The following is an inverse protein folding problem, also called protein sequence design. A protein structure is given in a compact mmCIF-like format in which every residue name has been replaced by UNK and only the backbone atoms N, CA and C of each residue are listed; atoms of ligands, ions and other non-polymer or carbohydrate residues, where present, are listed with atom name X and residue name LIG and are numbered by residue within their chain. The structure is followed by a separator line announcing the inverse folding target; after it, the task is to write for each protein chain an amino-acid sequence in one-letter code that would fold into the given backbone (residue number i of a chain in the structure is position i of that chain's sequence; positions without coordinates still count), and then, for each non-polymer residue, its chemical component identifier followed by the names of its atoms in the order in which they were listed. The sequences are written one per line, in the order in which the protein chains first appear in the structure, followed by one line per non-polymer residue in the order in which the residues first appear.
data_IF_344985797195
#
_entry.id   IF_344985797195
#
_cell.length_a   1.000
_cell.length_b   1.000
_cell.length_c   1.000
_cell.angle_alpha   90.00
_cell.angle_beta   90.00
_cell.angle_gamma   90.00
#
_symmetry.space_group_name_H-M   'P 1'
#
loop_
_entity.id
_entity.type
_entity.pdbx_description
1 polymer ?
#
# COMPACT_ATOMS: atom_id res chain seq x y z
N UNK A 1 10.34 11.23 -20.25
CA UNK A 1 9.96 11.53 -19.30
C UNK A 1 9.87 13.69 -19.30
N UNK A 2 8.78 14.06 -19.28
CA UNK A 2 8.81 15.53 -19.28
C UNK A 2 9.29 15.61 -18.03
N UNK A 3 9.94 17.53 -17.92
CA UNK A 3 9.72 17.57 -16.32
C UNK A 3 8.91 17.77 -15.09
N UNK A 4 8.75 17.60 -14.63
CA UNK A 4 7.60 17.39 -13.56
C UNK A 4 7.54 18.78 -13.24
N UNK A 5 6.33 19.40 -12.68
CA UNK A 5 5.90 20.32 -12.23
C UNK A 5 5.77 20.24 -10.89
N UNK A 6 5.26 21.29 -9.88
CA UNK A 6 5.97 21.75 -8.40
C UNK A 6 4.93 20.72 -7.87
N UNK A 7 3.94 20.48 -8.08
CA UNK A 7 2.86 19.32 -7.39
C UNK A 7 3.45 18.28 -7.46
N UNK A 8 3.78 17.92 -8.95
CA UNK A 8 4.22 16.43 -9.17
C UNK A 8 5.69 15.66 -8.42
N UNK A 9 6.69 16.92 -8.52
CA UNK A 9 8.08 16.96 -7.75
C UNK A 9 7.72 16.77 -6.30
N UNK A 10 6.96 17.72 -5.85
CA UNK A 10 6.10 17.90 -4.15
C UNK A 10 5.82 16.48 -3.81
N UNK A 11 5.04 15.86 -4.19
CA UNK A 11 4.92 14.34 -4.00
C UNK A 11 5.65 13.39 -4.33
N UNK A 12 6.29 13.36 -5.10
CA UNK A 12 7.40 12.64 -5.40
C UNK A 12 8.30 12.64 -4.11
N UNK A 13 8.72 13.62 -4.10
CA UNK A 13 9.91 13.58 -2.84
C UNK A 13 9.21 13.44 -1.37
N UNK A 14 7.98 13.67 -1.59
CA UNK A 14 7.29 13.17 0.19
C UNK A 14 7.36 11.45 -0.10
N UNK A 15 6.55 10.83 -1.19
CA UNK A 15 6.74 9.31 -0.82
C UNK A 15 8.09 8.71 -1.14
N UNK A 16 8.86 9.26 -1.61
CA UNK A 16 10.31 8.85 -1.64
C UNK A 16 10.90 8.69 -0.21
N UNK A 17 10.50 10.38 0.65
CA UNK A 17 11.12 10.25 2.31
C UNK A 17 10.15 9.36 3.07
N UNK A 18 8.90 8.94 2.73
CA UNK A 18 7.86 8.73 3.85
C UNK A 18 9.11 7.18 3.69
N UNK A 19 8.42 6.34 2.18
CA UNK A 19 9.23 5.40 2.39
C UNK A 19 10.67 4.98 2.74
N UNK A 20 11.47 5.85 3.09
CA UNK A 20 12.98 5.77 3.54
C UNK A 20 12.90 6.12 5.08
N UNK A 21 12.07 6.62 5.72
CA UNK A 21 11.59 6.28 7.13
C UNK A 21 10.80 4.94 7.57
N UNK A 22 9.85 4.75 6.75
CA UNK A 22 9.26 3.73 6.67
C UNK A 22 10.01 2.38 7.14
N UNK A 23 11.40 2.48 6.00
CA UNK A 23 11.77 1.39 5.82
C UNK A 23 12.80 1.26 7.30
N UNK A 24 13.64 2.43 7.37
CA UNK A 24 14.16 2.67 8.43
C UNK A 24 13.77 2.19 10.13
N UNK A 25 12.42 2.08 9.97
CA UNK A 25 11.65 1.54 11.47
C UNK A 25 11.44 0.17 11.48
N UNK A 26 11.49 -0.03 10.20
CA UNK A 26 11.34 -1.46 10.26
C UNK A 26 12.77 -2.34 10.05
N UNK A 27 13.76 -1.80 9.89
CA UNK A 27 15.11 -2.23 9.88
C UNK A 27 15.60 -1.93 11.46
N UNK A 28 14.75 -1.00 12.56
CA UNK A 28 15.02 -0.67 13.54
C UNK A 28 14.21 -2.41 14.50
N UNK A 29 13.27 -2.17 13.91
CA UNK A 29 12.35 -3.30 14.66
C UNK A 29 13.28 -4.91 14.62
N UNK A 30 13.27 -4.89 13.41
CA UNK A 30 14.26 -6.19 13.00
C UNK A 30 15.13 -6.06 14.22
N UNK A 31 16.08 -5.50 14.27
CA UNK A 31 17.21 -5.05 14.92
C UNK A 31 16.64 -5.52 16.33
N UNK A 32 15.83 -4.76 16.75
CA UNK A 32 14.71 -5.26 18.66
C UNK A 32 15.00 -6.86 18.46
N UNK A 33 14.40 -7.11 17.47
CA UNK A 33 14.10 -8.80 17.08
C UNK A 33 15.55 -9.51 17.36
N UNK A 34 16.43 -9.10 17.22
CA UNK A 34 17.98 -9.95 17.31
C UNK A 34 18.03 -10.30 15.82
N UNK A 35 17.88 -9.55 14.57
CA UNK A 35 17.87 -9.29 13.21
C UNK A 35 18.78 -8.49 12.74
N UNK A 36 19.73 -8.91 12.27
CA UNK A 36 20.71 -7.52 10.71
C UNK A 36 20.15 -7.64 9.35
N UNK A 37 18.48 -7.63 9.81
CA UNK A 37 17.63 -7.88 7.97
C UNK A 37 17.88 -6.49 7.81
N UNK A 38 18.02 -6.26 6.44
CA UNK A 38 17.61 -4.86 5.79
C UNK A 38 17.76 -4.82 4.16
N UNK A 39 16.80 -3.60 3.81
CA UNK A 39 16.08 -3.61 2.90
C UNK A 39 17.23 -4.05 1.75
N UNK A 40 16.73 -4.71 0.65
CA UNK A 40 17.16 -4.54 -0.38
C UNK A 40 16.87 -3.51 -1.76
N UNK A 41 17.37 -2.80 -2.28
CA UNK A 41 16.86 -1.60 -3.11
C UNK A 41 17.26 -2.18 -4.59
N UNK A 42 16.38 -2.29 -5.51
CA UNK A 42 16.41 -2.38 -6.96
C UNK A 42 15.80 -1.81 -7.52
N UNK A 43 16.16 -0.45 -8.17
CA UNK A 43 15.78 0.33 -9.56
C UNK A 43 15.28 -0.34 -10.71
N UNK A 44 14.34 0.43 -10.97
CA UNK A 44 13.93 -0.13 -12.40
C UNK A 44 13.25 1.35 -13.20
N UNK A 45 13.40 0.84 -14.31
CA UNK A 45 13.07 2.02 -15.72
C UNK A 45 11.90 1.65 -16.30
N UNK A 46 10.90 2.14 -16.76
CA UNK A 46 9.39 2.16 -17.52
C UNK A 46 9.83 2.63 -18.44
N UNK A 47 9.92 2.11 -19.85
CA UNK A 47 9.39 2.18 -21.03
C UNK A 47 8.24 2.87 -21.67
N UNK A 48 7.90 3.47 -22.08
CA UNK A 48 6.39 3.82 -22.83
C UNK A 48 6.11 3.07 -23.63
N UNK A 49 4.63 2.37 -24.72
CA UNK A 49 5.19 1.77 -25.59
C UNK A 49 5.24 2.64 -27.01
N UNK A 50 5.73 4.05 -27.23
CA UNK A 50 6.33 4.58 -27.89
C UNK A 50 8.18 4.42 -28.01
N UNK A 51 8.68 3.48 -27.00
CA UNK A 51 10.03 3.48 -26.56
C UNK A 51 10.34 4.49 -26.11
N UNK A 52 9.52 5.73 -25.81
CA UNK A 52 10.23 6.72 -24.78
C UNK A 52 10.38 6.29 -23.19
N UNK A 53 10.97 6.85 -22.59
CA UNK A 53 11.28 7.15 -20.79
C UNK A 53 9.94 7.07 -20.32
N UNK A 54 9.71 6.33 -19.93
CA UNK A 54 8.03 6.57 -19.01
C UNK A 54 8.14 6.37 -17.38
N UNK A 55 9.29 7.06 -16.79
CA UNK A 55 9.57 7.19 -15.81
C UNK A 55 10.61 5.67 -14.65
N UNK A 56 9.89 5.04 -13.70
CA UNK A 56 10.52 4.33 -13.37
C UNK A 56 10.10 3.95 -11.68
N UNK A 57 10.86 3.67 -10.34
CA UNK A 57 10.66 3.24 -9.61
C UNK A 57 11.75 2.52 -9.07
N UNK A 58 11.94 2.30 -7.52
CA UNK A 58 12.44 2.03 -6.36
C UNK A 58 11.41 0.62 -5.75
N UNK A 59 11.94 -0.58 -5.94
CA UNK A 59 11.40 -1.60 -5.67
C UNK A 59 12.78 -1.90 -3.76
N UNK A 60 11.83 -1.82 -2.69
CA UNK A 60 12.31 -1.96 -1.10
C UNK A 60 12.11 -3.22 -0.66
N UNK A 61 13.06 -4.39 -1.03
CA UNK A 61 12.18 -5.74 -0.32
C UNK A 61 13.10 -6.17 0.90
N UNK A 62 12.33 -6.36 1.94
CA UNK A 62 13.10 -7.21 3.43
C UNK A 62 12.54 -8.78 3.33
N UNK A 63 13.14 -9.39 3.82
CA UNK A 63 13.13 -10.48 4.70
C UNK A 63 13.81 -10.50 5.69
N UNK A 64 13.28 -10.83 7.00
CA UNK A 64 13.96 -10.92 8.13
C UNK A 64 13.27 -11.99 9.24
N UNK A 65 13.75 -12.00 10.87
CA UNK A 65 12.77 -12.67 11.81
C UNK A 65 11.67 -11.61 12.16
N UNK A 66 11.44 -10.76 11.70
CA UNK A 66 10.07 -9.77 12.27
C UNK A 66 8.87 -9.93 11.45
N UNK A 67 9.61 -9.41 10.00
CA UNK A 67 8.77 -9.21 8.55
C UNK A 67 9.45 -10.49 7.74
N UNK A 68 8.33 -11.80 8.00
CA UNK A 68 8.53 -12.85 7.25
C UNK A 68 8.92 -12.73 5.38
N UNK A 69 8.27 -11.18 5.21
CA UNK A 69 8.41 -10.59 3.82
C UNK A 69 7.56 -9.48 4.16
N UNK A 70 8.61 -7.97 3.96
CA UNK A 70 8.00 -6.97 3.36
C UNK A 70 8.85 -5.69 1.99
N UNK A 71 7.65 -5.38 1.95
CA UNK A 71 8.00 -4.51 0.72
C UNK A 71 7.63 -3.21 0.51
N UNK A 72 8.53 -2.20 0.11
CA UNK A 72 8.08 -1.08 0.59
C UNK A 72 8.73 -0.06 -0.73
N UNK A 73 7.73 0.08 -2.18
CA UNK A 73 8.06 0.41 -3.37
C UNK A 73 7.48 2.10 -3.68
N UNK A 74 8.51 2.78 -4.20
CA UNK A 74 8.20 4.07 -4.38
C UNK A 74 7.79 3.63 -6.12
N UNK A 75 7.04 4.64 -7.14
CA UNK A 75 7.56 4.95 -8.38
C UNK A 75 6.80 6.24 -8.80
N UNK A 76 7.30 6.39 -9.92
CA UNK A 76 7.35 7.73 -10.50
C UNK A 76 7.20 7.53 -11.67
N UNK A 77 6.00 7.46 -12.22
CA UNK A 77 5.46 6.54 -14.20
C UNK A 77 4.63 7.72 -15.37
N UNK A 78 5.51 8.39 -16.35
CA UNK A 78 4.50 8.79 -17.15
C UNK A 78 4.23 8.70 -18.39
N UNK A 79 3.41 8.86 -19.24
CA UNK A 79 3.34 8.09 -20.60
C UNK A 79 2.09 8.31 -20.98
N UNK A 80 1.88 7.40 -21.94
CA UNK A 80 0.81 7.19 -22.75
C UNK A 80 -0.56 5.83 -22.65
N UNK A 81 -1.93 6.07 -22.29
CA UNK A 81 -2.42 5.03 -22.18
C UNK A 81 -2.88 4.37 -23.62
N UNK A 82 -2.74 3.12 -24.11
CA UNK A 82 -2.92 2.57 -24.90
C UNK A 82 -4.43 1.91 -25.49
N UNK A 83 -4.95 2.50 -26.51
CA UNK A 83 -6.26 1.74 -27.33
C UNK A 83 -7.36 2.25 -26.41
N UNK A 84 -8.69 1.27 -26.18
CA UNK A 84 -9.12 1.85 -25.17
C UNK A 84 -9.58 1.99 -23.50
N UNK A 85 -8.47 1.54 -23.03
CA UNK A 85 -8.17 1.45 -21.83
C UNK A 85 -8.24 2.86 -21.45
N UNK A 86 -7.59 3.89 -22.12
CA UNK A 86 -7.59 5.85 -21.43
C UNK A 86 -9.05 6.46 -21.58
N UNK A 87 -10.21 5.12 -21.89
CA UNK A 87 -11.59 5.76 -21.57
C UNK A 87 -12.40 5.01 -20.38
N UNK A 88 -11.53 4.12 -19.65
CA UNK A 88 -11.75 3.50 -18.17
C UNK A 88 -10.78 4.66 -17.63
N UNK A 89 -10.09 5.61 -17.59
CA UNK A 89 -9.39 5.96 -16.53
C UNK A 89 -9.96 7.32 -17.01
N UNK A 90 -9.86 7.87 -14.87
CA UNK A 90 -10.71 9.16 -14.87
C UNK A 90 -9.70 10.25 -15.01
N UNK A 91 -10.31 11.17 -16.48
CA UNK A 91 -9.66 12.39 -17.19
C UNK A 91 -8.66 11.86 -18.06
N UNK A 92 -8.65 10.88 -18.74
CA UNK A 92 -8.13 10.26 -19.54
C UNK A 92 -8.38 9.99 -21.25
N UNK A 93 -9.65 10.16 -21.71
CA UNK A 93 -10.60 9.81 -22.19
C UNK A 93 -10.39 10.50 -23.33
N UNK A 94 -10.08 11.72 -23.75
CA UNK A 94 -9.59 12.53 -24.62
C UNK A 94 -8.38 12.92 -24.99
N UNK A 95 -7.64 13.45 -23.70
CA UNK A 95 -5.85 12.73 -23.47
C UNK A 95 -5.50 11.93 -22.97
N UNK A 96 -5.21 10.61 -23.28
CA UNK A 96 -4.51 9.57 -22.76
C UNK A 96 -3.23 10.06 -21.96
N UNK A 97 -2.28 10.59 -22.23
CA UNK A 97 -1.78 10.95 -21.40
C UNK A 97 -1.52 10.90 -19.83
N UNK A 98 -0.84 10.70 -19.27
CA UNK A 98 -1.11 10.10 -17.55
C UNK A 98 0.49 10.81 -16.94
N UNK A 99 0.63 11.17 -15.92
CA UNK A 99 1.77 10.93 -14.62
C UNK A 99 1.08 10.14 -13.52
N UNK A 100 1.61 9.34 -13.38
CA UNK A 100 1.29 8.82 -11.56
C UNK A 100 3.01 8.39 -10.56
N UNK A 101 2.71 9.40 -8.99
CA UNK A 101 3.92 8.68 -7.80
C UNK A 101 3.14 8.48 -7.26
N UNK A 102 3.58 7.56 -6.49
CA UNK A 102 3.61 6.93 -5.13
C UNK A 102 4.11 6.01 -4.25
N UNK A 103 3.73 5.70 -3.23
CA UNK A 103 4.26 4.91 -2.17
C UNK A 103 3.30 3.57 -2.23
N UNK A 104 3.96 2.35 -2.37
CA UNK A 104 3.13 1.07 -2.14
C UNK A 104 3.65 0.35 -0.97
N UNK A 105 3.30 -0.51 0.09
CA UNK A 105 3.48 -1.37 0.76
C UNK A 105 3.07 -2.18 0.95
N UNK A 106 3.18 -3.39 1.77
CA UNK A 106 2.66 -4.88 1.97
C UNK A 106 3.63 -5.35 2.86
N UNK A 107 3.33 -5.41 4.41
CA UNK A 107 4.15 -6.64 5.30
C UNK A 107 3.35 -7.32 5.58
N UNK A 108 4.64 -8.74 5.56
CA UNK A 108 3.72 -10.05 5.74
C UNK A 108 4.49 -10.61 7.00
N UNK A 109 4.12 -10.62 8.38
CA UNK A 109 4.84 -10.68 9.85
C UNK A 109 5.19 -12.18 9.40
N UNK A 110 6.29 -12.96 10.55
CA UNK A 110 6.45 -14.07 10.51
C UNK A 110 5.61 -14.78 11.71
N UNK A 111 5.35 -13.61 12.92
CA UNK A 111 4.70 -14.36 14.26
C UNK A 111 3.05 -14.06 13.55
N UNK A 112 2.25 -15.33 14.08
CA UNK A 112 0.80 -15.04 13.19
C UNK A 112 0.35 -14.02 14.52
N UNK A 113 0.54 -13.61 15.32
CA UNK A 113 0.03 -12.63 16.48
C UNK A 113 0.18 -11.17 16.11
N UNK A 114 1.01 -10.95 14.74
CA UNK A 114 1.69 -9.44 14.25
C UNK A 114 0.30 -9.63 13.45
N UNK A 115 -0.63 -8.07 13.20
CA UNK A 115 -0.95 -8.63 11.68
C UNK A 115 -0.74 -8.12 10.44
N UNK A 116 -0.44 -8.48 9.35
CA UNK A 116 -0.13 -8.31 7.97
C UNK A 116 -0.62 -6.64 7.85
N UNK A 117 -0.01 -6.39 6.82
CA UNK A 117 -0.59 -4.61 6.62
C UNK A 117 -0.28 -4.40 5.18
N UNK A 118 -1.32 -3.30 4.76
CA UNK A 118 -1.07 -2.77 3.23
C UNK A 118 -0.94 -1.26 3.41
N UNK A 119 -0.54 -0.36 3.20
CA UNK A 119 -0.53 0.89 2.74
C UNK A 119 0.25 1.12 1.52
N UNK A 120 -1.11 2.49 1.44
CA UNK A 120 -0.59 2.86 -0.63
C UNK A 120 -1.22 4.77 -0.02
N UNK A 121 0.09 5.68 -0.89
CA UNK A 121 -0.41 6.75 -1.15
C UNK A 121 -0.11 7.25 -2.43
N UNK A 122 -0.88 7.89 -3.44
CA UNK A 122 -0.49 8.23 -5.11
C UNK A 122 -0.81 9.27 -5.36
N UNK A 123 -0.39 9.79 -6.13
CA UNK A 123 -0.82 11.10 -6.77
C UNK A 123 -1.09 11.20 -8.56
N UNK A 124 -2.11 11.43 -9.12
CA UNK A 124 -2.05 11.09 -10.23
C UNK A 124 -2.71 12.64 -10.85
N UNK A 125 -2.02 12.24 -12.37
CA UNK A 125 -2.36 13.40 -13.31
C UNK A 125 -2.42 13.22 -14.74
N UNK A 126 -3.74 13.10 -14.91
CA UNK A 126 -4.25 13.02 -16.59
C UNK A 126 -5.15 14.38 -16.70
N UNK A 127 -6.00 14.87 -17.57
CA UNK A 127 -6.81 16.17 -18.11
C UNK A 127 -7.07 16.55 -16.25
N UNK A 128 -7.06 15.20 -15.33
CA UNK A 128 -7.58 15.82 -14.08
C UNK A 128 -6.15 15.50 -13.10
N UNK A 129 -6.46 16.42 -11.96
CA UNK A 129 -5.23 15.97 -10.75
C UNK A 129 -6.14 15.33 -9.35
N UNK A 130 -5.59 14.17 -8.65
CA UNK A 130 -5.78 13.96 -7.91
C UNK A 130 -5.56 12.92 -6.82
N UNK A 131 -5.58 12.79 -5.55
CA UNK A 131 -5.18 11.50 -4.57
C UNK A 131 -5.94 10.41 -4.42
N UNK A 132 -5.00 9.09 -4.30
CA UNK A 132 -5.64 8.14 -3.51
C UNK A 132 -4.97 7.42 -2.51
N UNK A 133 -5.22 6.59 -1.88
CA UNK A 133 -4.73 5.87 -0.66
C UNK A 133 -5.55 5.16 0.19
N UNK A 134 -4.80 4.92 0.92
CA UNK A 134 -5.14 4.62 2.43
C UNK A 134 -4.09 3.35 3.11
N UNK A 135 -4.59 2.66 4.42
CA UNK A 135 -4.10 1.89 4.64
C UNK A 135 -5.16 0.77 5.26
N UNK A 136 -5.19 -0.34 5.28
CA UNK A 136 -5.58 -1.46 5.68
C UNK A 136 -4.81 -2.82 6.71
N UNK A 137 -5.70 -3.13 7.88
CA UNK A 137 -4.97 -3.72 8.22
C UNK A 137 -5.42 -5.79 8.64
N UNK A 138 -4.54 -6.50 8.53
CA UNK A 138 -4.99 -7.99 7.92
C UNK A 138 -4.51 -8.71 8.81
N UNK A 139 -5.09 -8.88 10.18
CA UNK A 139 -4.33 -9.81 11.29
C UNK A 139 -5.50 -11.14 10.96
N UNK A 140 -4.12 -11.91 11.21
CA UNK A 140 -4.83 -13.67 10.60
C UNK A 140 -5.48 -14.00 12.18
N UNK A 141 -5.10 -13.48 13.68
CA UNK A 141 -5.57 -13.46 14.40
C UNK A 141 -5.77 -11.94 15.16
N UNK A 142 -7.17 -11.94 14.77
CA UNK A 142 -7.62 -10.27 15.30
C UNK A 142 -7.43 -9.89 17.46
N UNK A 143 -6.74 -9.02 17.20
CA UNK A 143 -7.19 -8.45 18.64
C UNK A 143 -7.73 -7.20 19.09
N UNK A 144 -8.92 -7.01 19.60
CA UNK A 144 -9.84 -5.67 19.73
C UNK A 144 -8.98 -4.23 19.84
N UNK A 145 -7.98 -4.49 20.77
CA UNK A 145 -6.93 -3.72 20.74
C UNK A 145 -6.21 -2.76 20.14
N UNK A 146 -5.85 -3.79 19.38
CA UNK A 146 -5.14 -3.24 17.88
C UNK A 146 -5.38 -2.97 16.78
N UNK A 147 -6.75 -3.36 16.56
CA UNK A 147 -7.99 -2.79 15.64
C UNK A 147 -8.51 -1.49 16.12
N UNK A 148 -8.70 -1.21 17.58
CA UNK A 148 -8.89 -0.29 17.80
C UNK A 148 -8.37 1.08 17.64
N UNK A 149 -6.84 0.59 17.90
CA UNK A 149 -5.62 1.28 18.08
C UNK A 149 -5.48 2.36 16.66
N UNK A 150 -5.28 1.66 15.81
CA UNK A 150 -5.28 1.19 14.33
C UNK A 150 -6.34 2.21 13.80
N UNK A 151 -7.26 2.02 13.82
CA UNK A 151 -8.71 2.74 13.30
C UNK A 151 -8.89 3.93 14.32
N UNK A 152 -7.92 4.51 15.52
CA UNK A 152 -8.13 5.64 15.90
C UNK A 152 -6.95 6.49 15.50
N UNK A 153 -5.77 6.20 14.68
CA UNK A 153 -4.54 6.64 14.16
C UNK A 153 -5.12 7.36 12.72
N UNK A 154 -6.05 5.85 11.85
CA UNK A 154 -6.30 6.60 10.71
C UNK A 154 -7.55 7.62 11.18
N UNK A 155 -8.45 7.47 11.86
CA UNK A 155 -9.56 8.31 12.10
C UNK A 155 -8.56 9.95 12.73
N UNK A 156 -8.00 9.65 13.55
CA UNK A 156 -7.23 11.16 13.85
C UNK A 156 -6.63 11.70 12.57
N UNK A 157 -6.43 11.36 11.71
CA UNK A 157 -5.67 11.74 10.28
C UNK A 157 -6.89 12.07 9.61
N UNK A 158 -7.96 11.30 9.09
CA UNK A 158 -8.98 12.18 8.61
C UNK A 158 -9.53 13.43 9.43
N UNK A 159 -9.69 13.08 10.66
CA UNK A 159 -10.92 14.50 11.51
C UNK A 159 -9.87 15.39 11.81
N UNK A 160 -8.50 15.37 11.40
CA UNK A 160 -7.57 16.65 11.58
C UNK A 160 -7.74 17.64 9.92
N UNK A 161 -8.44 16.92 8.82
CA UNK A 161 -9.11 17.87 7.24
C UNK A 161 -10.10 17.68 7.34
N UNK A 162 -11.22 16.50 7.63
CA UNK A 162 -12.83 17.12 7.87
C UNK A 162 -13.16 15.75 8.56
N UNK A 163 -14.00 15.83 9.14
CA UNK A 163 -14.71 15.10 10.10
C UNK A 163 -15.33 14.10 9.07
N UNK A 164 -15.79 14.09 8.12
CA UNK A 164 -16.71 13.27 7.00
C UNK A 164 -15.79 12.42 6.56
N UNK A 165 -14.40 12.34 6.44
CA UNK A 165 -13.37 11.37 5.72
C UNK A 165 -13.57 10.23 6.65
N UNK A 166 -13.43 9.86 8.17
CA UNK A 166 -13.36 8.88 8.16
C UNK A 166 -14.16 8.17 8.28
N UNK A 167 -15.52 8.51 8.24
CA UNK A 167 -17.11 7.76 8.39
C UNK A 167 -17.40 7.02 6.47
N UNK A 168 -16.89 8.29 5.91
CA UNK A 168 -16.83 8.07 4.04
C UNK A 168 -15.60 6.63 3.71
N UNK A 169 -14.09 6.65 4.32
CA UNK A 169 -13.17 5.93 3.70
C UNK A 169 -13.18 4.61 4.59
N UNK A 170 -13.62 4.28 5.64
CA UNK A 170 -13.26 3.64 6.81
C UNK A 170 -14.32 2.47 5.95
N UNK A 171 -15.94 3.21 5.57
CA UNK A 171 -17.36 2.62 4.45
C UNK A 171 -16.75 1.94 3.30
N UNK A 172 -15.71 2.58 2.45
CA UNK A 172 -14.92 2.33 1.27
C UNK A 172 -14.39 1.22 1.24
N UNK A 173 -13.07 0.98 2.50
CA UNK A 173 -12.51 0.09 2.89
C UNK A 173 -13.38 -1.16 3.20
N UNK A 174 -14.18 -1.09 3.64
CA UNK A 174 -15.09 -2.44 3.91
C UNK A 174 -15.57 -3.06 2.46
N UNK A 175 -16.20 -2.04 1.81
CA UNK A 175 -16.42 -2.74 0.52
C UNK A 175 -15.23 -2.83 -0.09
N UNK A 176 -13.96 -2.12 -0.50
CA UNK A 176 -13.22 -2.65 -1.14
C UNK A 176 -12.63 -3.93 -0.97
N UNK A 177 -12.73 -4.24 0.39
CA UNK A 177 -11.08 -5.18 0.77
C UNK A 177 -12.52 -6.42 0.84
N UNK A 178 -13.99 -6.44 0.86
CA UNK A 178 -14.56 -7.73 0.82
C UNK A 178 -14.12 -9.14 -0.33
N UNK A 179 -13.85 -9.82 0.10
CA UNK A 179 -13.73 -11.17 -0.98
C UNK A 179 -15.16 -11.99 -0.78
N UNK A 180 -15.81 -11.34 -2.27
CA UNK A 180 -17.01 -12.08 -2.40
C UNK A 180 -17.22 -13.42 -2.13
N UNK A 181 -16.19 -14.53 -2.67
CA UNK A 181 -16.35 -15.57 -3.16
C UNK A 181 -16.81 -16.61 -1.88
N UNK A 182 -15.62 -16.04 -0.54
CA UNK A 182 -15.59 -16.49 0.82
C UNK A 182 -16.48 -15.99 1.74
N UNK A 183 -17.14 -14.72 1.06
CA UNK A 183 -18.14 -14.17 2.14
C UNK A 183 -17.05 -13.44 3.26
N UNK A 184 -16.24 -13.12 3.20
CA UNK A 184 -15.42 -12.31 4.71
C UNK A 184 -14.54 -11.10 3.71
N UNK A 185 -14.29 -10.36 4.87
CA UNK A 185 -12.98 -9.25 4.94
C UNK A 185 -11.68 -9.97 4.60
N UNK A 186 -10.66 -9.06 3.91
CA UNK A 186 -9.52 -9.53 4.00
C UNK A 186 -9.08 -9.47 5.43
N UNK A 187 -9.39 -8.59 6.11
CA UNK A 187 -9.32 -8.04 7.34
C UNK A 187 -10.15 -6.84 7.95
N UNK A 188 -9.67 -6.21 9.12
CA UNK A 188 -10.00 -5.65 9.82
C UNK A 188 -10.68 -4.14 9.24
N UNK A 189 -9.86 -3.91 8.06
CA UNK A 189 -9.86 -3.07 7.49
C UNK A 189 -9.07 -1.71 7.70
N UNK A 190 -9.64 -0.22 7.18
CA UNK A 190 -8.84 0.93 7.84
C UNK A 190 -9.49 2.24 7.05
N UNK A 191 -9.00 2.95 6.03
CA UNK A 191 -9.20 3.90 5.44
C UNK A 191 -8.89 3.16 3.83
N UNK A 192 -9.66 3.81 2.90
CA UNK A 192 -9.51 3.81 2.03
C UNK A 192 -10.43 5.07 0.66
N UNK A 193 -9.66 5.62 0.35
CA UNK A 193 -9.61 6.56 -0.84
C UNK A 193 -9.21 6.56 -2.18
N UNK A 194 -9.98 7.19 -2.69
CA UNK A 194 -9.93 7.56 -4.60
C UNK A 194 -10.45 8.83 -4.98
N UNK A 195 -9.73 9.22 -5.71
CA UNK A 195 -10.59 11.04 -6.55
C UNK A 195 -10.65 11.72 -5.94
N UNK A 196 -9.84 11.33 -4.69
CA UNK A 196 -9.54 13.63 -3.78
C UNK A 196 -9.23 14.20 -4.24
N UNK A 197 -9.80 15.18 -4.72
CA UNK A 197 -9.48 16.00 -5.51
C UNK A 197 -10.17 17.60 -6.14
N UNK A 198 -10.14 18.04 -4.46
CA UNK A 198 -10.21 19.12 -4.33
C UNK A 198 -9.12 19.95 -4.01
N UNK A 199 -8.74 21.13 -3.32
CA UNK A 199 -7.35 21.80 -3.05
C UNK A 199 -6.41 21.08 -3.30
N UNK A 200 -5.01 21.15 -3.95
CA UNK A 200 -4.14 20.63 -4.09
C UNK A 200 -3.25 20.31 -3.16
N UNK A 201 -3.46 21.41 -2.21
CA UNK A 201 -2.57 21.44 -1.02
C UNK A 201 -2.82 20.75 0.34
N UNK A 202 -4.56 21.44 0.46
CA UNK A 202 -5.33 20.13 1.31
C UNK A 202 -5.47 18.93 1.23
N UNK A 203 -5.66 18.59 0.06
CA UNK A 203 -5.71 17.42 -0.38
C UNK A 203 -4.22 16.60 -0.53
N UNK A 204 -2.67 16.96 -0.59
CA UNK A 204 -1.62 16.32 0.08
C UNK A 204 -1.34 16.58 1.32
N UNK A 205 -1.36 17.32 2.20
CA UNK A 205 -1.79 17.62 3.24
C UNK A 205 -2.33 16.31 3.89
N UNK A 206 -3.37 16.47 3.41
CA UNK A 206 -4.60 14.89 3.92
C UNK A 206 -3.74 13.07 4.02
N UNK A 207 -3.08 13.81 2.43
CA UNK A 207 -2.31 11.91 2.11
C UNK A 207 -0.74 12.20 3.00
N UNK A 208 -0.06 13.01 3.20
CA UNK A 208 0.68 13.65 4.26
C UNK A 208 0.46 12.77 5.46
N UNK A 209 -0.86 13.58 5.92
CA UNK A 209 -0.95 12.91 7.52
C UNK A 209 -1.62 11.48 7.57
N UNK A 210 -2.05 10.89 6.22
CA UNK A 210 -2.23 9.10 6.59
C UNK A 210 -0.97 8.22 6.59
N UNK A 211 0.10 9.40 5.76
CA UNK A 211 1.39 8.49 5.77
C UNK A 211 1.93 8.67 7.13
N UNK A 212 2.36 9.50 7.67
CA UNK A 212 2.49 9.81 9.19
C UNK A 212 1.90 9.31 9.97
N UNK A 213 0.82 9.24 10.32
CA UNK A 213 0.02 8.01 11.11
C UNK A 213 0.23 6.21 10.80
N UNK A 214 0.12 6.20 9.95
CA UNK A 214 0.45 4.30 8.85
C UNK A 214 2.51 4.23 9.95
N UNK A 215 3.20 5.60 9.48
CA UNK A 215 4.15 5.47 10.54
C UNK A 215 4.71 5.70 11.75
N UNK A 216 3.57 5.85 12.38
CA UNK A 216 3.62 6.07 13.74
C UNK A 216 2.80 5.00 14.45
N UNK A 217 1.50 4.44 14.21
CA UNK A 217 0.82 3.16 14.47
C UNK A 217 1.27 2.22 14.28
N UNK A 218 1.73 1.79 13.11
CA UNK A 218 2.31 0.28 12.52
C UNK A 218 3.36 -0.32 13.40
N UNK A 219 4.13 0.01 13.55
CA UNK A 219 5.33 0.00 14.41
C UNK A 219 5.37 -0.02 15.54
N UNK A 220 4.26 0.13 16.69
CA UNK A 220 3.62 -0.10 17.97
C UNK A 220 3.06 -1.03 17.91
N UNK A 221 2.34 -1.36 16.98
CA UNK A 221 1.61 -2.81 16.87
C UNK A 221 2.43 -3.80 16.57
N UNK A 222 3.36 -3.86 15.82
CA UNK A 222 4.49 -4.91 15.63
C UNK A 222 5.15 -5.36 16.93
N UNK A 223 5.96 -4.14 17.47
CA UNK A 223 6.70 -4.30 18.71
C UNK A 223 5.80 -4.96 20.09
N UNK A 224 4.30 -4.52 19.81
CA UNK A 224 3.66 -5.40 20.85
C UNK A 224 3.09 -6.73 21.09
N UNK A 225 3.51 -7.90 19.57
CA UNK A 225 2.91 -9.29 19.48
C UNK A 225 4.35 -9.80 18.87
N UNK A 226 5.20 -9.12 18.27
CA UNK A 226 6.81 -9.62 17.47
C UNK A 226 7.23 -10.86 18.83
N UNK A 227 7.21 -10.43 20.05
CA UNK A 227 8.05 -11.52 20.93
C UNK A 227 6.54 -12.27 21.67
N UNK A 228 5.46 -12.49 21.27
CA UNK A 228 4.25 -13.57 21.43
C UNK A 228 5.20 -14.97 21.52
N UNK A 229 4.70 -15.79 22.31
CA UNK A 229 4.82 -17.53 21.56
C UNK A 229 3.60 -17.34 20.87
N UNK A 230 4.05 -18.82 20.14
CA UNK A 230 2.88 -19.08 19.10
C UNK A 230 3.02 -20.90 18.76
N UNK A 231 1.89 -21.38 18.51
CA UNK A 231 1.90 -22.51 17.99
C UNK A 231 1.49 -23.16 16.56
N UNK A 232 1.72 -24.10 16.25
CA UNK A 232 1.64 -24.73 14.86
C UNK A 232 -0.01 -24.70 14.31
N UNK A 233 -1.14 -24.35 15.37
CA UNK A 233 -2.48 -23.87 15.16
C UNK A 233 -2.44 -22.30 14.78
N UNK A 234 -1.27 -21.25 15.54
CA UNK A 234 -1.72 -19.97 14.85
C UNK A 234 -1.05 -19.72 13.77
N UNK A 235 0.01 -20.68 13.38
CA UNK A 235 0.85 -20.65 12.14
C UNK A 235 0.14 -20.95 10.56
N UNK A 236 -0.63 -21.98 11.04
CA UNK A 236 -1.31 -22.89 10.35
C UNK A 236 -2.72 -21.87 9.63
N UNK A 237 -3.30 -21.21 11.15
CA UNK A 237 -4.06 -19.93 11.08
C UNK A 237 -4.03 -19.03 9.86
N UNK A 238 -2.63 -18.21 10.23
CA UNK A 238 -1.73 -17.29 9.32
C UNK A 238 -1.65 -17.79 8.19
N UNK A 239 -1.30 -19.35 7.59
CA UNK A 239 -1.45 -19.65 6.20
C UNK A 239 -2.14 -19.57 5.67
N UNK A 240 -3.76 -19.86 6.34
CA UNK A 240 -4.72 -20.03 5.67
C UNK A 240 -5.36 -18.44 5.19
N UNK A 241 -5.17 -17.59 6.33
CA UNK A 241 -5.18 -16.21 5.98
C UNK A 241 -4.50 -15.29 4.72
N UNK A 242 -3.26 -15.61 4.86
CA UNK A 242 -2.33 -15.59 3.80
C UNK A 242 -2.56 -15.99 2.33
N UNK A 243 -3.60 -17.43 2.18
CA UNK A 243 -4.34 -17.74 1.22
C UNK A 243 -5.54 -16.57 0.67
N UNK A 244 -6.51 -16.35 1.67
CA UNK A 244 -7.66 -15.39 1.01
C UNK A 244 -7.21 -14.03 1.21
N UNK A 245 -5.40 -13.64 1.40
CA UNK A 245 -5.24 -12.12 0.61
C UNK A 245 -4.55 -12.31 -0.34
N UNK A 246 -3.98 -13.85 -0.62
CA UNK A 246 -3.40 -14.28 -2.09
C UNK A 246 -4.99 -13.75 -3.06
N UNK A 247 -5.74 -14.79 -2.50
CA UNK A 247 -7.20 -14.63 -3.78
C UNK A 247 -7.63 -12.96 -3.54
N UNK A 248 -7.60 -12.39 -2.77
CA UNK A 248 -7.73 -11.13 -3.02
C UNK A 248 -7.45 -9.93 -4.00
N UNK A 249 -5.83 -10.22 -3.80
CA UNK A 249 -5.26 -9.34 -4.99
C UNK A 249 -5.06 -9.57 -6.57
N UNK A 250 -5.37 -11.06 -6.33
CA UNK A 250 -5.03 -12.05 -8.13
C UNK A 250 -6.64 -11.42 -8.66
N UNK A 251 -7.56 -12.10 -7.49
CA UNK A 251 -9.02 -11.78 -8.36
C UNK A 251 -9.36 -10.40 -8.33
N UNK A 252 -9.59 -9.65 -7.22
CA UNK A 252 -9.73 -8.58 -6.91
C UNK A 252 -9.36 -7.08 -6.95
N UNK A 253 -7.96 -7.55 -6.46
CA UNK A 253 -6.82 -6.45 -6.43
C UNK A 253 -7.25 -5.13 -7.90
N UNK A 254 -7.65 -3.68 -7.66
CA UNK A 254 -7.84 -3.37 -9.45
C UNK A 254 -6.34 -3.09 -9.20
N UNK A 255 -5.55 -2.75 -8.58
CA UNK A 255 -3.87 -1.88 -8.83
C UNK A 255 -3.08 -3.27 -9.62
N UNK A 256 -3.26 -4.75 -8.79
CA UNK A 256 -2.54 -5.68 -9.18
C UNK A 256 -2.65 -5.99 -10.39
N UNK A 257 -3.87 -6.36 -10.75
CA UNK A 257 -5.09 -6.50 -12.00
C UNK A 257 -4.35 -5.57 -13.14
N UNK A 258 -4.59 -4.44 -12.46
CA UNK A 258 -4.27 -3.30 -13.81
C UNK A 258 -2.68 -3.62 -14.11
N UNK A 259 -1.91 -3.58 -12.86
CA UNK A 259 -0.02 -3.20 -13.21
C UNK A 259 0.12 -4.73 -14.19
N UNK A 260 -0.54 -6.16 -13.95
CA UNK A 260 -0.40 -7.28 -14.83
C UNK A 260 -0.45 -7.30 -15.97
N UNK A 261 -2.01 -6.17 -16.44
CA UNK A 261 -2.07 -6.17 -17.64
C UNK A 261 -1.50 -4.66 -18.85
N UNK A 262 -0.94 -4.38 -17.87
CA UNK A 262 -0.29 -3.11 -18.74
C UNK A 262 1.14 -2.88 -18.90
N UNK A 263 1.56 -4.41 -18.73
CA UNK A 263 3.19 -4.67 -18.69
C UNK A 263 4.03 -3.68 -17.53
N UNK A 264 3.06 -3.30 -16.26
CA UNK A 264 4.34 -3.10 -15.45
C UNK A 264 5.59 -4.39 -14.41
N UNK A 265 6.07 -3.68 -13.63
CA UNK A 265 7.02 -4.80 -13.24
C UNK A 265 5.94 -5.81 -12.63
N UNK A 266 6.33 -6.86 -13.20
CA UNK A 266 5.81 -8.21 -12.51
C UNK A 266 6.48 -8.35 -11.31
N UNK A 267 7.38 -7.92 -10.90
CA UNK A 267 8.54 -8.20 -9.14
C UNK A 267 7.91 -7.39 -8.56
N UNK A 268 7.96 -5.85 -8.53
CA UNK A 268 7.44 -5.10 -7.71
C UNK A 268 5.59 -5.37 -7.61
N UNK A 269 5.15 -5.71 -8.63
CA UNK A 269 3.41 -6.03 -7.92
C UNK A 269 3.24 -6.80 -7.68
N UNK A 270 4.02 -8.35 -7.79
CA UNK A 270 3.33 -9.93 -6.60
C UNK A 270 4.43 -9.45 -5.86
N UNK A 271 4.98 -8.47 -5.32
CA UNK A 271 5.82 -8.20 -3.79
C UNK A 271 4.64 -8.42 -3.06
N UNK A 272 3.58 -7.72 -3.08
CA UNK A 272 2.31 -8.17 -2.37
C UNK A 272 1.93 -9.23 -1.81
N UNK A 273 2.08 -10.58 -2.74
CA UNK A 273 1.94 -11.44 -1.87
C UNK A 273 2.70 -12.60 -0.63
N UNK A 274 2.24 -13.25 -0.31
CA UNK A 274 2.98 -13.47 1.34
C UNK A 274 3.94 -14.71 0.45
N UNK A 275 4.91 -15.20 1.31
CA UNK A 275 5.95 -15.90 1.04
C UNK A 275 5.41 -17.32 0.75
N UNK A 276 4.58 -17.71 2.00
CA UNK A 276 3.97 -19.00 1.98
C UNK A 276 2.34 -18.74 2.27
N UNK A 277 1.65 -19.33 1.75
CA UNK A 277 0.08 -19.12 1.89
C UNK A 277 -0.50 -20.94 1.68
N UNK A 278 -1.36 -21.28 2.27
CA UNK A 278 -2.05 -23.03 1.87
C UNK A 278 -3.60 -22.74 1.80
N UNK A 279 -3.92 -23.88 0.94
CA UNK A 279 -5.59 -23.99 1.06
C UNK A 279 -6.09 -25.06 1.47
N UNK A 280 -6.71 -25.15 2.10
CA UNK A 280 -7.45 -26.73 2.68
C UNK A 280 -8.56 -26.42 2.10
#
# INVERSE_FOLDING_TARGET
MQPLDPQQQSARIWFESLRDRICASFEAIEREGGSDATFDYTRWDRVDPSDEPGGGGVRGVMKGKVFEKVGVNVSTVGGTFEGKFAKSIHGAADDPRFFATGISLVAHMANPHVPAVHMNCRFLVTTKRWFGGGADLNPPLPYPQDTADFHAAMQAACDAHDPAHYPRFRQWADDYFYIPHRGVHRGVGGIFYDHLSNDWEDDFAFTRDVGEAFLSIYPQLVRRRMGMPFDDADRARQLEWRGRYAEFNLVYDRGTLFGLKTGGNIDAILMSLPPLATWS
#
